data_IF_630522633526
#
_entry.id   IF_630522633526
#
_cell.length_a   1.000
_cell.length_b   1.000
_cell.length_c   1.000
_cell.angle_alpha   90.00
_cell.angle_beta   90.00
_cell.angle_gamma   90.00
#
_symmetry.space_group_name_H-M   'P 1'
#
loop_
_entity.id
_entity.type
_entity.pdbx_description
1 polymer ?
#
# COMPACT_ATOMS: atom_id res chain seq x y z
N UNK A 1 7.84 -6.93 -7.60
CA UNK A 1 7.41 -6.55 -6.65
C UNK A 1 6.49 -5.39 -6.99
N UNK A 2 5.62 -4.91 -7.70
CA UNK A 2 5.23 -3.41 -8.13
C UNK A 2 3.67 -3.59 -8.47
N UNK A 3 3.06 -4.31 -7.56
CA UNK A 3 1.41 -4.72 -8.34
C UNK A 3 0.48 -3.66 -7.10
N UNK A 4 1.14 -3.27 -6.04
CA UNK A 4 0.22 -2.19 -4.64
C UNK A 4 0.11 -1.46 -4.71
N UNK A 5 0.80 -0.03 -5.63
CA UNK A 5 0.24 0.98 -5.77
C UNK A 5 -0.60 1.31 -6.61
N UNK A 6 -2.14 0.95 -6.55
CA UNK A 6 -2.76 1.12 -7.15
C UNK A 6 -4.90 1.53 -7.14
N UNK A 7 -4.61 2.54 -6.27
CA UNK A 7 -5.60 3.50 -5.73
C UNK A 7 -5.91 4.68 -7.08
N UNK A 8 -4.51 5.19 -7.32
CA UNK A 8 -4.46 6.32 -8.21
C UNK A 8 -4.69 5.76 -9.83
N UNK A 9 -4.74 4.58 -9.86
CA UNK A 9 -4.38 3.77 -11.13
C UNK A 9 -5.51 3.31 -12.03
N UNK A 10 -6.83 3.31 -11.73
CA UNK A 10 -7.95 3.13 -12.49
C UNK A 10 -7.62 4.48 -14.23
N UNK A 11 -7.60 5.35 -13.74
CA UNK A 11 -7.58 6.74 -14.78
C UNK A 11 -6.03 6.40 -15.43
N UNK A 12 -4.86 6.28 -14.70
CA UNK A 12 -3.59 5.91 -15.73
C UNK A 12 -3.55 4.78 -16.15
N UNK A 13 -3.66 3.27 -15.54
CA UNK A 13 -3.76 2.53 -16.56
C UNK A 13 -5.12 2.36 -17.62
N UNK A 14 -6.14 3.09 -17.00
CA UNK A 14 -7.22 3.12 -18.61
C UNK A 14 -6.51 4.09 -19.72
N UNK A 15 -5.15 4.96 -19.41
CA UNK A 15 -5.00 5.77 -20.65
C UNK A 15 -3.80 4.98 -20.96
N UNK A 16 -2.72 4.39 -20.26
CA UNK A 16 -1.67 3.29 -20.50
C UNK A 16 -1.70 2.46 -21.64
N UNK A 17 -3.25 1.23 -20.92
CA UNK A 17 -3.35 0.46 -21.94
C UNK A 17 -4.33 0.58 -22.89
N UNK A 18 -4.87 1.89 -22.76
CA UNK A 18 -5.61 2.55 -24.09
C UNK A 18 -4.60 2.62 -25.20
N UNK A 19 -3.36 3.72 -24.81
CA UNK A 19 -2.19 3.56 -25.54
C UNK A 19 -1.65 2.26 -26.17
N UNK A 20 -1.02 1.65 -25.14
CA UNK A 20 -0.96 0.29 -25.64
C UNK A 20 -1.64 -0.21 -27.01
N UNK A 21 -3.22 -0.44 -26.58
CA UNK A 21 -4.42 -1.30 -27.46
C UNK A 21 -4.15 -0.63 -28.98
N UNK A 22 -3.93 1.26 -28.91
CA UNK A 22 -3.92 2.28 -30.19
C UNK A 22 -2.55 1.71 -30.72
N UNK A 23 -1.45 1.20 -30.31
CA UNK A 23 -0.14 1.30 -31.10
C UNK A 23 -0.01 -0.28 -31.40
N UNK A 24 -0.90 -1.24 -30.68
CA UNK A 24 -1.07 -2.43 -31.37
C UNK A 24 -1.39 -2.68 -32.64
N UNK A 25 -2.38 -2.22 -33.07
CA UNK A 25 -3.21 -2.00 -34.30
C UNK A 25 -4.03 -3.40 -34.31
N UNK A 26 -4.66 -3.79 -33.32
CA UNK A 26 -5.47 -4.82 -33.19
C UNK A 26 -7.11 -4.72 -33.99
N UNK A 27 -7.25 -5.50 -34.59
CA UNK A 27 -8.70 -5.07 -35.61
C UNK A 27 -9.85 -5.38 -34.70
N UNK A 28 -10.72 -4.17 -34.85
CA UNK A 28 -12.10 -4.78 -34.14
C UNK A 28 -12.51 -5.95 -34.22
N UNK A 29 -12.52 -6.64 -32.81
CA UNK A 29 -14.15 -8.19 -33.07
C UNK A 29 -15.22 -7.44 -33.79
N UNK A 30 -15.22 -7.75 -34.53
CA UNK A 30 -16.75 -7.86 -35.67
C UNK A 30 -17.82 -8.79 -34.55
N UNK A 31 -18.67 -8.46 -33.46
CA UNK A 31 -19.72 -8.39 -33.99
C UNK A 31 -20.84 -7.26 -33.27
N UNK A 32 -21.85 -7.22 -33.88
CA UNK A 32 -22.80 -6.25 -33.72
C UNK A 32 -23.29 -5.95 -32.23
N UNK A 33 -22.95 -4.73 -31.73
CA UNK A 33 -24.07 -3.33 -31.55
C UNK A 33 -23.43 -2.32 -30.52
N UNK A 34 -23.35 -1.08 -31.39
CA UNK A 34 -23.31 0.14 -30.41
C UNK A 34 -22.98 0.31 -29.41
N UNK A 35 -21.81 0.02 -29.00
CA UNK A 35 -20.74 0.29 -27.65
C UNK A 35 -19.35 0.52 -28.74
N UNK A 36 -18.87 1.33 -28.96
CA UNK A 36 -17.51 1.59 -28.63
C UNK A 36 -16.50 0.33 -28.79
N UNK A 37 -16.30 -1.05 -29.43
CA UNK A 37 -15.81 -2.08 -29.46
C UNK A 37 -14.38 -2.02 -28.87
N UNK A 38 -13.50 -0.82 -28.74
CA UNK A 38 -12.52 -0.80 -28.05
C UNK A 38 -12.93 -0.70 -26.78
N UNK A 39 -13.95 0.18 -26.12
CA UNK A 39 -14.44 0.15 -25.00
C UNK A 39 -15.25 -1.13 -23.83
N UNK A 40 -15.92 -2.05 -24.68
CA UNK A 40 -16.18 -2.97 -24.44
C UNK A 40 -15.09 -4.35 -24.67
N UNK A 41 -14.12 -4.52 -25.11
CA UNK A 41 -12.92 -5.13 -25.00
C UNK A 41 -12.24 -4.52 -24.21
N UNK A 42 -12.13 -3.61 -23.14
CA UNK A 42 -11.27 -2.87 -22.36
C UNK A 42 -12.06 -3.39 -21.30
N UNK A 43 -13.13 -2.89 -20.82
CA UNK A 43 -13.50 -3.64 -19.35
C UNK A 43 -13.76 -4.75 -19.49
N UNK A 44 -13.40 -5.68 -20.26
CA UNK A 44 -13.35 -7.05 -20.44
C UNK A 44 -12.15 -7.20 -20.07
N UNK A 45 -10.99 -6.91 -20.69
CA UNK A 45 -9.46 -7.16 -20.45
C UNK A 45 -9.51 -6.43 -18.95
N UNK A 46 -9.62 -5.84 -18.66
CA UNK A 46 -9.80 -5.12 -17.06
C UNK A 46 -10.38 -6.00 -16.11
N UNK A 47 -11.31 -6.28 -16.36
CA UNK A 47 -11.78 -6.64 -15.28
C UNK A 47 -11.52 -8.73 -15.25
N UNK A 48 -11.03 -9.07 -16.11
CA UNK A 48 -10.49 -10.31 -16.25
C UNK A 48 -9.41 -10.71 -15.65
N UNK A 49 -8.44 -9.44 -15.97
CA UNK A 49 -7.14 -9.12 -15.40
C UNK A 49 -6.87 -8.81 -13.69
N UNK A 50 -8.21 -7.73 -13.39
CA UNK A 50 -8.45 -7.63 -11.89
C UNK A 50 -9.21 -8.87 -11.22
N UNK A 51 -10.07 -9.97 -11.99
CA UNK A 51 -10.50 -11.09 -11.15
C UNK A 51 -8.90 -12.68 -11.91
N UNK A 52 -8.26 -12.09 -12.61
CA UNK A 52 -7.13 -13.00 -12.66
C UNK A 52 -5.93 -12.55 -11.18
N UNK A 53 -5.55 -11.62 -10.85
CA UNK A 53 -5.02 -11.19 -9.84
C UNK A 53 -5.64 -11.25 -8.81
N UNK A 54 -6.88 -11.24 -8.77
CA UNK A 54 -7.78 -11.95 -7.40
C UNK A 54 -7.82 -13.03 -7.04
N UNK A 55 -7.70 -14.08 -8.58
CA UNK A 55 -7.36 -15.55 -7.72
C UNK A 55 -6.04 -15.89 -7.42
N UNK A 56 -4.84 -15.31 -8.21
CA UNK A 56 -3.58 -15.28 -7.84
C UNK A 56 -3.17 -14.70 -6.80
N UNK A 57 -3.22 -13.78 -6.14
CA UNK A 57 -2.69 -13.69 -4.68
C UNK A 57 -4.12 -12.96 -3.75
N UNK A 58 -4.70 -13.86 -3.09
CA UNK A 58 -6.12 -14.03 -2.04
C UNK A 58 -5.25 -13.25 -0.95
N UNK A 59 -4.05 -13.49 -0.04
CA UNK A 59 -3.54 -13.51 0.81
C UNK A 59 -3.53 -11.96 0.84
N UNK A 60 -2.60 -11.52 -0.40
CA UNK A 60 -2.49 -9.97 -0.69
C UNK A 60 -3.67 -9.32 -0.20
N UNK A 61 -4.64 -9.91 -1.00
CA UNK A 61 -6.02 -9.24 -0.83
C UNK A 61 -6.52 -8.90 0.65
N UNK A 62 -6.61 -9.75 1.46
CA UNK A 62 -6.55 -10.18 2.20
C UNK A 62 -5.97 -8.61 3.47
N UNK A 63 -4.69 -8.87 3.10
CA UNK A 63 -4.02 -7.98 3.84
C UNK A 63 -4.32 -6.08 3.60
N UNK A 64 -4.76 -6.58 1.70
CA UNK A 64 -5.52 -4.49 1.39
C UNK A 64 -6.20 -4.51 2.15
N UNK A 65 -7.56 -5.09 1.99
CA UNK A 65 -8.57 -5.10 2.66
C UNK A 65 -8.70 -4.84 4.14
N UNK A 66 -7.87 -5.76 4.71
CA UNK A 66 -7.78 -4.95 6.41
C UNK A 66 -6.85 -3.55 6.93
N UNK A 67 -6.42 -3.20 5.69
CA UNK A 67 -5.66 -1.92 5.77
C UNK A 67 -6.90 -0.91 5.39
N UNK A 68 -7.43 -1.12 4.55
CA UNK A 68 -8.18 -0.06 3.55
C UNK A 68 -9.49 0.06 4.90
N UNK A 69 -9.82 -0.83 5.32
CA UNK A 69 -11.21 -1.12 6.55
C UNK A 69 -10.55 -0.25 7.86
N UNK A 70 -9.26 -0.58 8.40
CA UNK A 70 -8.36 0.07 8.91
C UNK A 70 -8.78 1.57 8.96
N UNK A 71 -7.85 2.25 8.10
CA UNK A 71 -7.74 3.34 7.76
C UNK A 71 -9.37 4.09 7.25
N UNK A 72 -10.13 3.35 6.98
CA UNK A 72 -11.61 3.54 7.28
C UNK A 72 -12.30 4.25 8.19
N UNK A 73 -12.24 3.21 9.42
CA UNK A 73 -12.36 3.62 10.30
C UNK A 73 -11.80 4.76 11.20
N UNK A 74 -10.10 4.59 10.89
CA UNK A 74 -9.74 5.84 11.95
C UNK A 74 -9.85 7.36 11.12
N UNK A 75 -10.24 7.47 10.13
CA UNK A 75 -10.21 8.46 9.31
C UNK A 75 -12.05 9.02 9.21
N UNK A 76 -12.84 7.95 9.03
CA UNK A 76 -14.00 8.51 9.30
C UNK A 76 -15.23 8.55 10.62
N UNK A 77 -14.48 7.64 11.32
CA UNK A 77 -14.94 7.19 13.04
C UNK A 77 -14.52 8.57 13.82
N UNK A 78 -13.09 8.34 13.88
CA UNK A 78 -12.17 9.00 14.51
C UNK A 78 -12.01 10.59 14.11
N UNK A 79 -11.90 10.87 12.89
CA UNK A 79 -11.76 11.79 12.18
C UNK A 79 -10.30 12.71 12.31
N UNK A 80 -8.99 10.96 12.55
CA UNK A 80 -7.56 11.27 12.23
C UNK A 80 -6.98 10.97 10.92
N UNK A 81 -6.15 11.33 11.16
CA UNK A 81 -5.13 10.64 9.79
C UNK A 81 -4.30 9.25 10.46
N UNK A 82 -4.33 8.64 9.20
CA UNK A 82 -3.50 7.56 8.97
C UNK A 82 -1.89 7.42 9.05
N UNK A 83 -1.17 7.21 10.53
CA UNK A 83 -0.41 7.16 11.07
C UNK A 83 0.63 5.42 11.00
N UNK A 84 1.27 5.52 11.26
CA UNK A 84 2.56 4.33 11.10
C UNK A 84 3.91 4.44 11.61
N UNK A 85 5.04 3.51 12.29
CA UNK A 85 6.13 3.32 12.04
C UNK A 85 6.59 2.74 11.05
N UNK A 86 7.74 3.23 10.06
CA UNK A 86 8.36 1.94 9.73
C UNK A 86 9.39 1.43 10.07
N UNK A 87 9.64 -0.03 9.56
CA UNK A 87 10.90 -0.85 10.30
C UNK A 87 12.12 -0.57 10.88
N UNK A 88 12.36 0.99 10.27
CA UNK A 88 13.58 1.64 10.61
C UNK A 88 13.24 2.96 11.61
N UNK A 89 11.92 2.99 11.75
CA UNK A 89 11.83 3.69 13.19
C UNK A 89 11.52 4.79 12.66
N UNK A 90 11.06 5.10 11.08
CA UNK A 90 10.64 6.51 10.96
C UNK A 90 9.28 6.43 10.80
N UNK A 91 8.76 7.71 11.30
CA UNK A 91 7.19 7.81 11.72
C UNK A 91 6.85 8.30 10.25
N UNK A 92 5.69 8.20 9.65
CA UNK A 92 4.69 8.38 8.61
C UNK A 92 3.30 8.54 8.56
N UNK A 93 3.36 9.70 8.30
CA UNK A 93 1.80 10.35 7.94
C UNK A 93 1.02 10.39 6.80
N UNK A 94 0.02 10.26 6.50
CA UNK A 94 -0.99 10.66 5.51
C UNK A 94 -1.38 12.16 5.53
N UNK A 95 -0.92 13.01 4.61
CA UNK A 95 -1.16 14.19 4.67
C UNK A 95 -2.60 14.83 3.66
N UNK A 96 -3.74 13.82 3.64
CA UNK A 96 -4.70 13.66 3.38
C UNK A 96 -6.04 14.60 3.68
N UNK A 97 -6.05 15.85 3.50
CA UNK A 97 -7.12 16.68 3.75
C UNK A 97 -8.16 16.66 2.82
N UNK A 98 -9.81 17.12 3.49
CA UNK A 98 -10.53 17.69 2.89
C UNK A 98 -10.42 19.40 2.26
N UNK A 99 -10.36 19.26 0.72
CA UNK A 99 -10.18 20.66 0.27
C UNK A 99 -11.00 21.10 0.40
N UNK A 100 -11.05 22.84 1.52
CA UNK A 100 -12.44 23.48 1.94
C UNK A 100 -12.04 24.38 0.27
N UNK A 101 -13.11 24.64 -0.49
CA UNK A 101 -13.10 25.48 -1.40
C UNK A 101 -13.29 26.88 -1.04
N UNK A 102 -11.92 27.30 -1.11
CA UNK A 102 -11.83 28.99 -1.04
C UNK A 102 -13.05 30.12 -1.40
N UNK A 103 -13.70 30.24 -0.23
CA UNK A 103 -14.57 31.65 -0.99
C UNK A 103 -13.45 32.58 -0.04
N UNK A 104 -13.00 33.31 -1.24
CA UNK A 104 -12.47 34.58 -0.57
C UNK A 104 -12.45 35.70 0.05
N UNK A 105 -12.38 35.18 1.38
CA UNK A 105 -12.53 35.94 2.38
C UNK A 105 -11.42 36.13 3.10
N UNK A 106 -11.05 37.82 3.03
CA UNK A 106 -10.32 38.52 3.87
C UNK A 106 -9.79 38.51 4.84
N UNK A 107 -8.83 37.29 5.67
CA UNK A 107 -8.99 37.02 6.95
C UNK A 107 -8.01 36.08 7.27
N UNK A 108 -6.74 36.09 7.91
CA UNK A 108 -6.12 35.06 8.06
C UNK A 108 -6.28 34.45 9.17
N UNK A 109 -7.18 32.92 9.05
CA UNK A 109 -7.46 32.43 10.05
C UNK A 109 -6.59 30.72 10.14
N UNK A 110 -5.48 31.24 10.63
CA UNK A 110 -4.48 29.94 11.23
C UNK A 110 -6.06 28.71 11.24
N UNK A 111 -5.32 28.02 10.35
CA UNK A 111 -6.13 26.51 9.61
C UNK A 111 -6.51 26.14 11.14
N UNK A 112 -7.53 25.33 11.95
CA UNK A 112 -7.29 24.85 13.02
C UNK A 112 -7.96 23.00 12.43
N UNK A 113 -6.93 22.48 12.34
CA UNK A 113 -7.28 21.61 12.15
C UNK A 113 -8.04 20.43 10.79
N UNK A 114 -7.63 20.73 9.39
CA UNK A 114 -8.37 20.29 8.49
C UNK A 114 -8.50 18.58 8.55
N UNK A 115 -9.97 18.66 8.29
CA UNK A 115 -11.00 17.45 8.78
C UNK A 115 -9.87 16.10 7.38
N UNK A 116 -9.71 15.00 7.70
CA UNK A 116 -8.99 13.92 6.87
C UNK A 116 -9.96 13.99 5.77
N UNK A 117 -9.66 13.12 4.21
CA UNK A 117 -10.13 12.74 3.33
C UNK A 117 -10.16 11.10 3.42
N UNK A 118 -11.20 11.08 3.89
CA UNK A 118 -11.31 9.55 4.49
C UNK A 118 -11.33 8.49 3.36
N UNK A 119 -11.63 9.25 1.44
CA UNK A 119 -11.59 8.48 0.84
C UNK A 119 -9.98 8.21 0.13
N UNK A 120 -9.07 9.37 0.36
CA UNK A 120 -8.11 9.68 -0.42
C UNK A 120 -7.22 8.42 0.85
N UNK A 121 -7.31 8.93 2.38
CA UNK A 121 -6.69 8.12 3.21
C UNK A 121 -6.93 6.39 3.36
N UNK A 122 -7.76 5.98 3.29
CA UNK A 122 -8.37 4.57 2.92
C UNK A 122 -7.48 3.62 1.67
N UNK A 123 -7.88 4.70 0.62
CA UNK A 123 -7.01 4.42 -0.83
C UNK A 123 -5.66 3.87 -0.87
N UNK A 124 -5.19 5.47 -0.05
CA UNK A 124 -3.71 4.99 -0.43
C UNK A 124 -2.65 4.87 1.02
N UNK A 125 -3.29 4.19 1.96
CA UNK A 125 -2.94 3.54 2.65
C UNK A 125 -2.23 2.33 2.92
N UNK A 126 -2.62 1.30 1.89
CA UNK A 126 -2.04 0.06 1.25
C UNK A 126 -0.98 0.35 0.49
N UNK A 127 -0.81 1.18 -0.54
CA UNK A 127 0.28 1.41 -1.13
C UNK A 127 1.67 2.16 -1.22
N UNK A 128 0.97 2.91 0.24
CA UNK A 128 2.29 4.02 1.03
C UNK A 128 2.96 2.90 1.95
N UNK A 129 2.04 2.27 2.65
CA UNK A 129 2.62 1.09 3.88
C UNK A 129 3.72 0.18 3.03
N UNK A 130 3.28 -0.19 1.89
CA UNK A 130 4.30 -1.21 0.87
C UNK A 130 5.67 -0.21 0.44
N UNK A 131 5.17 0.77 0.17
CA UNK A 131 6.23 1.96 -0.38
C UNK A 131 7.43 2.67 1.09
N UNK A 132 7.02 2.42 1.82
CA UNK A 132 7.08 2.52 3.12
C UNK A 132 8.34 0.63 3.61
N UNK A 133 7.83 -0.05 3.54
CA UNK A 133 8.80 -1.06 3.46
C UNK A 133 9.69 -1.59 2.51
N UNK A 134 9.63 -0.67 0.74
CA UNK A 134 10.28 -0.86 0.07
C UNK A 134 11.45 0.17 0.00
N UNK A 135 11.27 1.17 0.81
CA UNK A 135 12.58 2.08 1.33
C UNK A 135 13.26 1.46 2.45
N UNK A 136 12.59 1.10 3.56
CA UNK A 136 13.26 0.52 4.46
C UNK A 136 14.08 -0.90 3.86
N UNK A 137 13.87 -1.25 2.86
CA UNK A 137 14.60 -2.50 2.43
C UNK A 137 15.90 -1.88 1.66
N UNK A 138 15.67 -0.90 1.20
CA UNK A 138 16.54 0.14 0.01
C UNK A 138 17.57 0.47 0.71
N UNK A 139 17.20 1.04 1.79
CA UNK A 139 18.40 1.72 3.15
C UNK A 139 18.83 0.91 4.06
N UNK A 140 18.19 -0.43 4.32
CA UNK A 140 19.11 -1.53 4.51
C UNK A 140 20.28 -2.01 3.37
N UNK A 141 19.80 -2.36 2.65
CA UNK A 141 21.00 -2.95 1.43
C UNK A 141 21.73 -2.25 0.88
N UNK A 142 21.47 -0.40 1.09
CA UNK A 142 22.36 0.55 0.71
C UNK A 142 23.76 0.55 1.48
N UNK A 143 22.97 0.59 3.04
CA UNK A 143 24.12 0.77 4.31
C UNK A 143 24.68 -0.51 4.24
N UNK A 144 24.26 -1.87 4.19
CA UNK A 144 24.90 -3.08 3.64
C UNK A 144 26.12 -2.85 3.55
N UNK A 145 25.84 -2.47 1.93
CA UNK A 145 26.57 -2.15 0.89
C UNK A 145 27.96 -1.35 0.89
N UNK A 146 27.50 0.07 1.64
CA UNK A 146 28.71 0.76 2.38
C UNK A 146 29.31 -0.48 3.01
N UNK A 147 28.99 -1.04 3.97
CA UNK A 147 29.80 -1.81 5.38
C UNK A 147 30.51 -2.86 3.95
N UNK A 148 30.02 -3.50 3.07
CA UNK A 148 30.75 -4.29 1.88
C UNK A 148 31.84 -3.30 1.01
N UNK A 149 32.04 -2.12 1.52
CA UNK A 149 32.68 -1.71 0.41
C UNK A 149 32.08 -1.18 -1.57
N UNK A 150 30.87 -1.43 -1.54
CA UNK A 150 30.17 -1.38 -2.42
C UNK A 150 29.62 -0.35 -2.65
N UNK A 151 29.92 0.46 -3.85
CA UNK A 151 28.95 2.01 -3.99
C UNK A 151 27.94 1.22 -4.65
N UNK A 152 26.84 1.70 -3.97
CA UNK A 152 24.99 1.98 -4.42
C UNK A 152 24.55 2.94 -4.76
N UNK A 153 23.90 2.91 -5.32
CA UNK A 153 22.57 3.71 -5.93
C UNK A 153 21.40 3.05 -6.11
N UNK A 154 19.94 3.80 -5.80
CA UNK A 154 19.30 3.24 -6.26
C UNK A 154 18.23 4.61 -6.86
N UNK A 155 17.18 4.01 -7.68
CA UNK A 155 16.43 4.91 -8.18
C UNK A 155 14.99 3.94 -8.12
N UNK A 156 14.37 4.23 -6.79
CA UNK A 156 13.40 3.18 -6.32
C UNK A 156 13.64 2.04 -6.33
N UNK A 157 13.25 0.85 -7.02
CA UNK A 157 13.30 -0.63 -6.65
C UNK A 157 14.12 -1.03 -7.73
N UNK A 158 15.05 0.17 -8.49
CA UNK A 158 16.17 -0.38 -9.03
C UNK A 158 17.45 0.09 -8.84
N UNK A 159 18.18 -1.32 -8.48
CA UNK A 159 19.62 -1.29 -7.56
C UNK A 159 20.86 -1.00 -8.74
N UNK A 160 21.74 -0.23 -8.15
CA UNK A 160 22.88 0.08 -9.22
C UNK A 160 24.44 0.26 -8.47
N UNK A 161 25.15 -0.70 -9.06
CA UNK A 161 26.63 -0.83 -8.44
C UNK A 161 27.43 -0.78 -9.77
N UNK A 162 28.52 -1.02 -9.38
CA UNK A 162 29.31 -1.03 -10.54
C UNK A 162 29.79 -2.42 -10.87
N UNK A 163 29.58 -3.08 -12.30
CA UNK A 163 29.76 -4.41 -12.98
C UNK A 163 30.52 -5.70 -12.04
N UNK A 164 31.52 -5.03 -11.41
CA UNK A 164 32.35 -6.00 -10.64
C UNK A 164 31.70 -6.57 -9.08
N UNK A 165 30.82 -5.77 -8.89
CA UNK A 165 30.41 -5.79 -7.51
C UNK A 165 28.45 -6.13 -7.52
N UNK A 166 28.27 -6.28 -9.06
CA UNK A 166 26.82 -6.73 -8.60
C UNK A 166 26.49 -7.88 -8.09
N UNK A 167 27.22 -9.22 -7.73
CA UNK A 167 27.09 -10.24 -7.40
C UNK A 167 26.34 -10.02 -5.55
N UNK A 168 28.09 -9.46 -5.44
CA UNK A 168 27.72 -8.92 -4.05
C UNK A 168 26.63 -7.88 -3.68
N UNK A 169 26.23 -7.07 -4.26
CA UNK A 169 24.95 -6.45 -3.91
C UNK A 169 23.90 -7.04 -4.10
N UNK A 170 23.30 -8.51 -4.94
CA UNK A 170 22.76 -9.26 -4.75
C UNK A 170 22.45 -9.87 -3.85
N UNK A 171 23.69 -10.38 -3.30
CA UNK A 171 23.58 -11.13 -2.21
C UNK A 171 22.65 -10.52 -0.69
N UNK A 172 23.39 -9.10 -0.86
CA UNK A 172 22.97 -8.11 0.42
C UNK A 172 21.55 -7.96 0.08
N UNK A 173 21.43 -7.41 -1.36
CA UNK A 173 19.84 -7.15 -1.41
C UNK A 173 18.87 -8.32 -0.76
N UNK A 174 18.94 -9.32 -1.41
CA UNK A 174 18.05 -10.55 -0.48
C UNK A 174 18.69 -10.87 0.49
N UNK A 175 19.77 -11.06 1.86
CA UNK A 175 19.85 -11.11 3.06
C UNK A 175 18.93 -9.89 3.56
N UNK A 176 19.33 -8.50 3.11
CA UNK A 176 18.25 -7.40 3.80
C UNK A 176 17.05 -7.59 3.42
N UNK A 177 16.02 -8.39 2.37
CA UNK A 177 15.23 -8.68 2.18
C UNK A 177 14.01 -9.97 3.29
N UNK A 178 15.31 -10.36 3.15
CA UNK A 178 14.51 -11.68 4.37
C UNK A 178 14.70 -11.24 6.03
N UNK A 179 15.48 -10.75 6.23
CA UNK A 179 15.57 -10.42 7.28
C UNK A 179 14.61 -8.98 7.42
N UNK A 180 14.06 -7.98 6.45
CA UNK A 180 13.05 -7.23 7.19
C UNK A 180 11.92 -7.64 7.23
N UNK A 181 11.45 -9.01 6.69
CA UNK A 181 10.25 -9.75 6.33
C UNK A 181 10.30 -10.86 7.34
N UNK A 182 11.36 -11.09 7.91
CA UNK A 182 11.37 -12.00 9.27
C UNK A 182 11.04 -11.23 10.37
N UNK A 183 10.60 -9.98 10.47
CA UNK A 183 10.10 -9.16 11.78
C UNK A 183 8.71 -9.32 11.35
N UNK A 184 7.95 -9.04 12.69
CA UNK A 184 6.43 -9.11 12.69
C UNK A 184 6.14 -7.61 12.10
N UNK A 185 6.19 -7.27 11.12
CA UNK A 185 5.86 -6.17 10.77
C UNK A 185 4.13 -6.21 10.90
N UNK A 186 3.44 -7.04 10.44
CA UNK A 186 2.07 -6.51 10.62
C UNK A 186 1.32 -6.75 11.72
N UNK A 187 2.32 -7.69 13.11
CA UNK A 187 1.55 -7.45 14.34
C UNK A 187 2.11 -6.03 15.20
N UNK A 188 3.36 -5.50 14.63
CA UNK A 188 3.80 -4.45 15.03
C UNK A 188 3.13 -3.33 14.47
N UNK A 189 2.73 -3.11 13.35
CA UNK A 189 1.59 -2.21 12.72
C UNK A 189 0.36 -2.32 13.55
N UNK A 190 -0.27 -3.85 13.41
CA UNK A 190 -1.93 -4.27 14.30
C UNK A 190 -1.24 -3.83 15.93
N UNK A 191 -0.72 -3.66 16.62
CA UNK A 191 0.22 -3.21 18.02
C UNK A 191 -0.13 -1.44 18.04
N UNK A 192 0.83 -1.48 17.46
CA UNK A 192 0.58 0.41 17.25
C UNK A 192 -0.39 1.33 17.14
N UNK A 193 -1.86 0.67 15.72
CA UNK A 193 -2.85 1.32 15.22
C UNK A 193 -3.38 0.86 16.36
N UNK A 194 -3.28 -0.39 17.53
CA UNK A 194 -4.20 -0.51 18.70
C UNK A 194 -4.03 0.55 20.02
N UNK A 195 -2.69 0.40 20.02
CA UNK A 195 -2.14 1.86 21.00
C UNK A 195 -2.89 3.10 20.70
N UNK A 196 -2.68 3.38 19.60
CA UNK A 196 -2.54 4.59 19.21
C UNK A 196 -4.45 4.88 19.19
N UNK A 197 -5.23 4.28 18.40
CA UNK A 197 -6.30 4.50 18.15
C UNK A 197 -7.20 3.65 19.00
N UNK A 198 -7.34 3.02 19.53
CA UNK A 198 -8.37 1.89 20.58
C UNK A 198 -8.85 2.88 21.39
N UNK A 199 -10.43 2.50 21.47
CA UNK A 199 -11.35 3.29 22.29
C UNK A 199 -11.49 2.15 24.13
N UNK A 200 -11.01 3.23 24.89
CA UNK A 200 -11.11 2.51 26.22
C UNK A 200 -11.98 2.45 26.34
N UNK A 201 -12.39 1.11 27.58
CA UNK A 201 -13.36 0.62 27.99
C UNK A 201 -14.28 1.81 28.88
N UNK A 202 -13.57 2.54 29.70
CA UNK A 202 -14.45 3.93 29.53
C UNK A 202 -14.79 4.85 28.58
N UNK A 203 -14.87 4.51 27.39
CA UNK A 203 -15.68 5.61 26.32
C UNK A 203 -16.46 4.85 25.69
N UNK A 204 -16.34 3.52 25.84
CA UNK A 204 -17.60 2.32 25.76
C UNK A 204 -18.83 2.76 26.85
N UNK A 205 -20.00 3.16 26.79
CA UNK A 205 -20.56 3.61 27.39
C UNK A 205 -21.70 1.92 28.06
N UNK A 206 -21.49 1.17 27.35
CA UNK A 206 -22.16 0.03 27.69
C UNK A 206 -23.71 -0.28 27.75
N UNK A 207 -24.01 0.69 26.61
CA UNK A 207 -25.53 1.00 26.58
C UNK A 207 -26.19 0.43 25.57
N UNK A 208 -25.15 -0.72 24.62
CA UNK A 208 -25.85 -1.23 23.47
C UNK A 208 -25.99 -0.04 22.40
N UNK A 209 -25.65 0.86 22.34
CA UNK A 209 -25.84 1.62 21.36
C UNK A 209 -25.06 1.95 19.88
N UNK A 210 -25.67 1.70 18.77
CA UNK A 210 -24.78 2.21 17.68
C UNK A 210 -23.18 1.96 17.54
N UNK A 211 -23.05 3.11 18.65
CA UNK A 211 -21.85 3.94 18.84
C UNK A 211 -20.73 3.17 19.64
N UNK A 212 -21.46 2.28 20.46
CA UNK A 212 -20.57 1.21 21.02
C UNK A 212 -20.43 0.19 20.52
N UNK A 213 -21.20 -0.36 19.36
CA UNK A 213 -20.88 -1.82 18.83
C UNK A 213 -19.76 -1.29 17.90
N UNK A 214 -19.78 -0.27 17.29
CA UNK A 214 -19.23 0.23 15.88
C UNK A 214 -17.61 0.49 16.67
N UNK A 215 -17.39 0.66 17.65
CA UNK A 215 -16.21 1.44 18.71
C UNK A 215 -15.50 -0.26 18.97
N UNK A 216 -16.49 -1.30 19.46
CA UNK A 216 -16.07 -2.88 19.71
C UNK A 216 -15.46 -3.60 18.68
N UNK A 217 -16.25 -3.05 17.97
CA UNK A 217 -16.14 -4.46 16.20
C UNK A 217 -14.49 -3.31 16.10
N UNK A 218 -14.12 -1.73 16.39
CA UNK A 218 -13.21 -1.57 15.90
C UNK A 218 -11.90 -2.12 16.37
N UNK A 219 -11.99 -1.82 17.45
CA UNK A 219 -10.85 -2.27 18.48
C UNK A 219 -10.66 -3.88 18.18
N UNK A 220 -12.00 -4.75 18.09
CA UNK A 220 -11.25 -6.18 17.35
C UNK A 220 -10.68 -6.31 15.83
N UNK A 221 -11.17 -5.39 15.30
CA UNK A 221 -10.81 -5.19 13.70
C UNK A 221 -9.45 -4.67 13.94
N UNK A 222 -8.81 -3.92 14.64
CA UNK A 222 -7.21 -3.57 14.49
C UNK A 222 -6.27 -4.72 15.08
N UNK A 223 -7.07 -5.81 15.49
CA UNK A 223 -6.39 -7.15 16.38
C UNK A 223 -6.56 -8.15 15.82
N UNK A 224 -7.42 -8.21 14.61
CA UNK A 224 -7.45 -9.25 14.04
C UNK A 224 -6.56 -9.17 12.67
N UNK A 225 -5.75 -9.77 12.77
CA UNK A 225 -4.58 -10.17 11.55
C UNK A 225 -5.07 -10.44 10.61
N UNK A 226 -4.62 -10.78 9.42
CA UNK A 226 -4.84 -11.74 8.04
C UNK A 226 -3.75 -12.64 8.44
N UNK A 227 -4.40 -13.96 8.09
CA UNK A 227 -3.42 -15.47 7.85
C UNK A 227 -2.42 -15.36 7.26
N UNK A 228 -1.10 -15.70 7.98
CA UNK A 228 0.07 -16.06 7.05
C UNK A 228 -0.01 -16.94 6.05
N UNK A 229 0.54 -16.97 4.67
CA UNK A 229 0.96 -18.48 4.24
C UNK A 229 1.56 -19.45 4.96
N UNK A 230 2.20 -20.35 3.92
CA UNK A 230 2.93 -21.21 4.02
C UNK A 230 4.64 -20.87 3.59
N UNK A 231 4.60 -19.88 2.85
CA UNK A 231 6.07 -19.76 1.75
C UNK A 231 7.36 -19.32 3.35
N UNK A 232 7.86 -20.10 2.88
CA UNK A 232 9.48 -19.87 3.61
C UNK A 232 10.54 -18.95 3.11
N UNK A 233 10.33 -17.75 3.69
CA UNK A 233 11.00 -16.68 3.19
C UNK A 233 12.61 -16.58 2.95
N UNK A 234 12.94 -18.09 3.61
CA UNK A 234 14.44 -18.44 3.08
C UNK A 234 14.98 -18.63 1.78
N UNK A 235 13.76 -19.09 1.42
CA UNK A 235 13.87 -19.60 -0.16
C UNK A 235 14.56 -18.21 -1.06
N UNK A 236 14.04 -17.19 -0.50
CA UNK A 236 14.55 -16.01 -1.45
C UNK A 236 16.07 -15.76 -1.49
N UNK A 237 16.86 -16.22 -0.52
CA UNK A 237 17.91 -16.49 -0.65
C UNK A 237 19.15 -17.11 -1.89
N UNK A 238 17.94 -17.57 -2.38
CA UNK A 238 18.66 -18.57 -3.56
C UNK A 238 17.87 -18.19 -4.59
N UNK A 239 17.37 -17.38 -4.49
CA UNK A 239 16.64 -16.88 -5.58
C UNK A 239 17.16 -16.09 -7.11
N UNK A 240 17.49 -16.32 -8.08
CA UNK A 240 18.52 -15.75 -8.83
C UNK A 240 17.89 -14.51 -9.63
N UNK A 241 16.79 -14.97 -10.01
CA UNK A 241 15.45 -13.74 -10.30
C UNK A 241 14.66 -12.76 -9.42
N UNK A 242 15.21 -12.62 -8.36
CA UNK A 242 14.72 -12.01 -7.02
C UNK A 242 14.74 -10.68 -7.45
N UNK A 243 16.10 -10.49 -7.98
CA UNK A 243 16.78 -9.51 -7.90
C UNK A 243 17.49 -8.95 -9.22
N UNK A 244 17.43 -8.87 -10.51
CA UNK A 244 17.92 -9.39 -11.85
C UNK A 244 17.87 -8.42 -12.87
#
# INVERSE_FOLDING_TARGET
MVLASRGFVRHLAILHATLTVRHSRIPPISNNQHINGSVALYISIQGRTFDSLRTMFTSTREIQDWFTDCAKFISGVGGQHVEWVSPLGLPIVQPYFKLKKKIPQEGFAIDKYEKPNMMKQKNAFPPNFIHSLDSSHMMLTSLHCERAGVTFVSVHDCYWTHPSTVHIMNKICREQFVALHSEPILQDLSNFLADKYSYKEGEITGDGSVSDLTKKKFNRMLRKLPNTGNFDIHQVLKSVYFFS
#
